data_IF_328071598485
#
_entry.id   IF_328071598485
#
_cell.length_a   1.000
_cell.length_b   1.000
_cell.length_c   1.000
_cell.angle_alpha   90.00
_cell.angle_beta   90.00
_cell.angle_gamma   90.00
#
_symmetry.space_group_name_H-M   'P 1'
#
loop_
_entity.id
_entity.type
_entity.pdbx_description
1 polymer ?
#
# COMPACT_ATOMS: atom_id res chain seq x y z
N UNK A 1 11.84 1.95 -6.11
CA UNK A 1 12.55 0.43 -5.97
C UNK A 1 11.09 -0.60 -6.97
N UNK A 2 10.01 -0.02 -6.99
CA UNK A 2 9.18 -0.83 -7.78
C UNK A 2 9.34 -0.65 -9.30
N UNK A 3 10.65 0.08 -9.88
CA UNK A 3 10.39 0.62 -11.58
C UNK A 3 10.82 -0.63 -12.39
N UNK A 4 11.41 -2.01 -11.74
CA UNK A 4 11.54 -3.17 -12.45
C UNK A 4 10.26 -4.02 -13.30
N UNK A 5 9.52 -3.97 -11.94
CA UNK A 5 8.06 -4.64 -11.87
C UNK A 5 7.23 -4.04 -12.85
N UNK A 6 7.17 -2.57 -12.62
CA UNK A 6 6.17 -1.66 -13.31
C UNK A 6 6.71 -1.57 -14.87
N UNK A 7 7.82 -1.82 -15.13
CA UNK A 7 8.17 -1.65 -16.81
C UNK A 7 7.81 -2.93 -16.80
N UNK A 8 8.22 -4.16 -16.27
CA UNK A 8 7.67 -5.33 -16.66
C UNK A 8 6.41 -5.64 -16.94
N UNK A 9 5.10 -5.14 -15.81
CA UNK A 9 4.11 -5.00 -16.22
C UNK A 9 3.68 -4.12 -18.05
N UNK A 10 3.71 -3.12 -17.92
CA UNK A 10 4.10 -1.87 -18.68
C UNK A 10 4.32 -2.67 -20.62
N UNK A 11 5.09 -3.20 -19.89
CA UNK A 11 5.60 -3.81 -21.23
C UNK A 11 5.16 -5.21 -21.76
N UNK A 12 3.93 -5.86 -20.94
CA UNK A 12 3.27 -7.20 -21.18
C UNK A 12 2.00 -6.54 -21.25
N UNK A 13 1.39 -5.43 -20.90
CA UNK A 13 0.05 -4.40 -21.11
C UNK A 13 -0.18 -3.40 -21.70
N UNK A 14 -0.69 -3.39 -22.89
CA UNK A 14 -0.68 -2.51 -24.04
C UNK A 14 -1.97 -1.55 -23.20
N UNK A 15 -1.48 -0.22 -23.77
CA UNK A 15 -2.49 0.85 -22.78
C UNK A 15 -2.06 1.19 -21.43
N UNK A 16 -1.10 0.39 -20.43
CA UNK A 16 -1.43 0.87 -19.51
C UNK A 16 -0.27 2.24 -19.19
N UNK A 17 -0.44 2.98 -18.05
CA UNK A 17 0.49 4.05 -17.91
C UNK A 17 0.81 3.55 -16.57
N UNK A 18 2.40 4.26 -16.28
CA UNK A 18 2.20 4.60 -14.39
C UNK A 18 2.25 6.09 -13.70
N UNK A 19 1.69 6.32 -12.87
CA UNK A 19 1.76 7.93 -12.79
C UNK A 19 2.26 8.21 -10.95
N UNK A 20 3.83 8.73 -10.66
CA UNK A 20 4.28 8.29 -9.78
C UNK A 20 3.35 9.69 -9.01
N UNK A 21 3.50 9.41 -7.44
CA UNK A 21 2.61 10.39 -6.55
C UNK A 21 3.64 11.30 -6.15
N UNK A 22 3.11 12.58 -6.39
CA UNK A 22 4.12 13.80 -5.65
C UNK A 22 3.35 14.33 -4.38
N UNK A 23 4.46 14.23 -3.35
CA UNK A 23 3.75 14.64 -2.15
C UNK A 23 5.09 14.77 -1.42
N UNK A 24 5.28 15.57 -0.33
CA UNK A 24 6.56 15.83 0.76
C UNK A 24 6.99 14.60 1.27
N UNK A 25 8.01 14.23 1.48
CA UNK A 25 7.97 12.84 2.38
C UNK A 25 8.92 13.62 3.58
N UNK A 26 8.55 13.06 4.93
CA UNK A 26 8.90 13.86 6.06
C UNK A 26 8.55 12.92 6.80
N UNK A 27 9.38 12.80 8.60
CA UNK A 27 9.49 12.08 9.37
C UNK A 27 7.86 12.00 9.74
N UNK A 28 7.33 13.31 10.26
CA UNK A 28 5.64 13.50 10.51
C UNK A 28 5.00 12.38 9.53
N UNK A 29 5.07 11.38 8.90
CA UNK A 29 4.23 10.44 8.37
C UNK A 29 2.63 11.25 7.94
N UNK A 30 2.84 12.73 7.84
CA UNK A 30 1.45 13.41 6.84
C UNK A 30 1.80 13.05 5.66
N UNK A 31 0.78 12.26 4.80
CA UNK A 31 0.62 11.82 3.87
C UNK A 31 -0.64 12.29 2.61
N UNK A 32 -1.20 13.48 3.59
CA UNK A 32 -2.88 13.79 2.86
C UNK A 32 -2.87 14.77 1.85
N UNK A 33 -2.05 15.19 1.36
CA UNK A 33 -1.47 15.89 -0.06
C UNK A 33 -1.45 14.77 -0.86
N UNK A 34 -0.98 13.73 -0.76
CA UNK A 34 -0.57 12.17 -1.49
C UNK A 34 -1.74 11.87 -1.91
N UNK A 35 -2.46 11.60 -0.85
CA UNK A 35 -3.86 10.62 -0.82
C UNK A 35 -4.90 11.25 -1.91
N UNK A 36 -4.84 13.11 -1.54
CA UNK A 36 -5.89 13.71 -1.94
C UNK A 36 -5.82 13.34 -3.41
N UNK A 37 -3.99 13.40 -4.02
CA UNK A 37 -3.66 13.29 -5.66
C UNK A 37 -4.33 12.06 -5.74
N UNK A 38 -4.03 11.14 -4.86
CA UNK A 38 -4.49 9.54 -5.36
C UNK A 38 -5.74 9.45 -5.73
N UNK A 39 -6.84 9.77 -5.17
CA UNK A 39 -8.56 9.57 -4.64
C UNK A 39 -8.91 10.45 -5.84
N UNK A 40 -8.13 11.70 -6.14
CA UNK A 40 -9.02 12.89 -7.11
C UNK A 40 -8.49 12.32 -8.47
N UNK A 41 -7.26 11.85 -8.67
CA UNK A 41 -6.64 11.32 -9.89
C UNK A 41 -8.02 10.01 -10.05
N UNK A 42 -7.54 8.81 -9.36
CA UNK A 42 -9.05 7.80 -9.57
C UNK A 42 -10.09 8.20 -10.09
N UNK A 43 -10.85 9.12 -9.48
CA UNK A 43 -12.21 9.38 -9.33
C UNK A 43 -12.39 10.01 -10.71
N UNK A 44 -11.65 11.10 -10.88
CA UNK A 44 -11.03 11.78 -12.03
C UNK A 44 -11.27 10.67 -13.60
N UNK A 45 -10.25 9.97 -13.59
CA UNK A 45 -10.12 9.20 -14.65
C UNK A 45 -11.29 8.18 -14.73
N UNK A 46 -11.81 7.43 -13.78
CA UNK A 46 -12.85 6.45 -13.49
C UNK A 46 -13.92 7.15 -14.34
N UNK A 47 -14.19 8.54 -13.89
CA UNK A 47 -15.29 9.76 -14.75
C UNK A 47 -15.39 9.33 -16.03
N UNK A 48 -14.14 9.25 -16.92
CA UNK A 48 -13.95 9.13 -18.31
C UNK A 48 -13.84 7.57 -18.45
N UNK A 49 -13.47 6.87 -17.44
CA UNK A 49 -12.63 5.66 -18.47
C UNK A 49 -13.21 4.57 -17.42
N UNK A 50 -14.75 4.23 -17.10
CA UNK A 50 -15.30 3.47 -16.00
C UNK A 50 -14.82 2.09 -15.93
N UNK A 51 -14.00 1.63 -16.76
CA UNK A 51 -13.59 0.50 -17.11
C UNK A 51 -12.15 0.01 -16.73
N UNK A 52 -11.48 1.73 -16.49
CA UNK A 52 -9.80 1.52 -16.01
C UNK A 52 -9.67 0.21 -14.51
N UNK A 53 -8.87 0.00 -14.54
CA UNK A 53 -8.11 -0.96 -13.44
C UNK A 53 -6.54 0.01 -12.79
N UNK A 54 -6.65 -0.60 -11.46
CA UNK A 54 -5.58 0.23 -10.94
C UNK A 54 -4.66 -1.03 -10.24
N UNK A 55 -3.30 -0.45 -10.63
CA UNK A 55 -2.24 -1.26 -8.96
C UNK A 55 -1.43 0.22 -8.48
N UNK A 56 -1.71 -0.19 -7.35
CA UNK A 56 -1.47 0.69 -6.26
C UNK A 56 0.34 0.45 -5.80
N UNK A 57 1.00 1.13 -5.62
CA UNK A 57 2.58 0.31 -5.01
C UNK A 57 2.76 1.50 -4.30
N UNK A 58 3.28 0.92 -2.77
CA UNK A 58 3.63 1.60 -1.24
C UNK A 58 4.58 1.30 -0.65
N UNK A 59 5.92 2.03 -0.80
CA UNK A 59 6.97 1.75 -0.20
C UNK A 59 6.94 2.62 1.26
N UNK A 60 7.57 2.21 2.20
CA UNK A 60 7.37 3.06 3.49
C UNK A 60 6.31 4.01 3.98
N UNK A 61 6.59 5.08 3.86
CA UNK A 61 5.61 6.17 3.97
C UNK A 61 4.34 6.42 2.75
N UNK A 62 4.72 5.86 1.53
CA UNK A 62 4.24 5.71 0.54
C UNK A 62 3.04 4.25 0.80
N UNK A 63 3.55 3.60 1.69
CA UNK A 63 2.35 2.33 2.27
C UNK A 63 1.35 2.83 2.88
N UNK A 64 1.81 3.75 3.94
CA UNK A 64 0.40 3.93 4.83
C UNK A 64 -0.20 5.33 3.63
N UNK A 65 0.12 5.86 2.88
CA UNK A 65 -0.37 6.69 2.28
C UNK A 65 -1.61 5.77 1.31
N UNK A 66 -1.14 4.76 0.40
CA UNK A 66 -1.74 4.21 -0.14
C UNK A 66 -2.84 3.29 1.25
N UNK A 67 -2.36 2.83 2.18
CA UNK A 67 -3.64 2.12 3.60
C UNK A 67 -4.81 3.43 3.56
N UNK A 68 -4.18 4.44 3.73
CA UNK A 68 -5.77 6.05 3.91
C UNK A 68 -6.10 6.04 2.87
N UNK A 69 -5.63 6.11 1.16
CA UNK A 69 -6.05 6.19 0.19
C UNK A 69 -7.52 4.93 -0.30
N UNK A 70 -7.35 4.17 0.21
CA UNK A 70 -7.81 2.62 0.02
C UNK A 70 -9.75 2.87 1.00
N UNK A 71 -8.80 3.48 2.14
CA UNK A 71 -10.42 4.30 2.94
C UNK A 71 -11.34 5.20 2.50
N UNK A 72 -10.41 6.03 1.49
CA UNK A 72 -11.36 7.03 1.06
C UNK A 72 -11.84 6.77 -0.05
N UNK A 73 -11.12 5.90 -0.86
CA UNK A 73 -12.21 5.30 -2.28
C UNK A 73 -13.57 4.85 -2.03
N UNK A 74 -14.56 5.19 -2.80
CA UNK A 74 -15.84 5.24 -2.98
C UNK A 74 -15.97 3.77 -3.44
N UNK A 75 -16.67 2.72 -2.61
CA UNK A 75 -16.77 1.40 -3.18
C UNK A 75 -16.49 1.02 -5.03
N UNK A 76 -17.37 1.48 -5.88
CA UNK A 76 -16.83 1.28 -7.55
C UNK A 76 -15.53 1.73 -7.55
N UNK A 77 -14.87 2.96 -6.91
CA UNK A 77 -13.71 2.80 -7.11
C UNK A 77 -12.52 1.86 -6.05
N UNK A 78 -12.75 1.48 -5.48
CA UNK A 78 -12.02 0.60 -4.58
C UNK A 78 -12.13 -1.24 -5.59
N UNK A 79 -13.22 -1.58 -6.15
CA UNK A 79 -13.19 -2.57 -6.95
C UNK A 79 -12.76 -2.53 -8.22
N UNK A 80 -12.10 -1.11 -8.80
CA UNK A 80 -11.03 -1.33 -10.05
C UNK A 80 -9.86 -1.29 -9.14
N UNK A 81 -9.38 -1.59 -8.22
CA UNK A 81 -8.18 -1.36 -7.78
C UNK A 81 -7.70 -3.35 -7.78
N UNK A 82 -6.96 -3.92 -8.46
CA UNK A 82 -6.20 -5.12 -8.99
C UNK A 82 -5.16 -5.41 -8.81
N UNK A 83 -4.08 -4.89 -7.83
CA UNK A 83 -3.74 -5.16 -7.33
C UNK A 83 -3.13 -3.73 -6.41
N UNK A 84 -2.46 -4.06 -5.23
CA UNK A 84 -1.96 -3.48 -4.18
C UNK A 84 -0.60 -4.03 -3.15
N UNK A 85 0.73 -3.36 -3.90
CA UNK A 85 1.48 -3.72 -3.14
C UNK A 85 2.50 -2.65 -2.39
N UNK A 86 2.13 -3.30 -0.99
CA UNK A 86 3.15 -2.71 0.23
C UNK A 86 4.42 -3.40 0.85
N UNK A 87 5.56 -2.55 0.61
CA UNK A 87 6.62 -3.09 0.93
C UNK A 87 6.85 -2.15 2.12
N UNK A 88 7.15 -2.69 3.27
CA UNK A 88 8.01 -1.73 4.53
C UNK A 88 6.80 -1.02 4.95
N UNK A 89 5.77 -1.55 5.50
CA UNK A 89 4.57 -0.59 5.60
C UNK A 89 4.93 -0.45 7.47
N UNK A 90 4.71 0.79 7.81
CA UNK A 90 5.01 1.31 9.25
C UNK A 90 3.62 1.10 10.19
N UNK A 91 2.50 0.30 9.45
CA UNK A 91 1.51 -0.09 10.73
C UNK A 91 1.15 -1.08 9.67
N UNK A 92 2.31 -2.53 9.42
CA UNK A 92 2.17 -4.20 9.46
C UNK A 92 1.95 -4.57 10.74
N UNK A 93 0.80 -5.46 10.49
CA UNK A 93 0.07 -5.94 11.49
C UNK A 93 0.04 -7.48 11.02
N UNK A 94 0.51 -7.95 12.09
CA UNK A 94 0.23 -10.16 11.86
C UNK A 94 -0.82 -10.47 11.95
N UNK A 95 -0.64 -11.43 11.24
CA UNK A 95 -2.34 -12.38 10.85
C UNK A 95 -2.94 -11.91 9.85
N UNK A 96 -2.55 -10.92 9.19
CA UNK A 96 -3.15 -10.53 7.97
C UNK A 96 -2.83 -11.58 6.48
N UNK A 97 -4.54 -12.09 5.87
CA UNK A 97 -3.94 -12.70 5.10
C UNK A 97 -2.81 -12.18 3.58
N UNK A 98 -2.93 -11.01 3.63
CA UNK A 98 -2.15 -10.40 2.64
C UNK A 98 -0.53 -10.36 3.21
N UNK A 99 -0.03 -10.67 4.23
CA UNK A 99 1.05 -10.30 4.51
C UNK A 99 2.06 -11.47 4.03
N UNK A 100 3.06 -10.97 3.41
CA UNK A 100 4.15 -11.82 2.59
C UNK A 100 5.74 -11.54 2.95
N UNK A 101 6.51 -12.38 3.09
CA UNK A 101 7.59 -12.50 3.32
C UNK A 101 8.49 -12.15 1.43
N UNK A 102 9.92 -11.87 2.02
CA UNK A 102 10.72 -11.36 1.12
C UNK A 102 10.12 -12.19 -0.20
N UNK A 103 9.95 -13.56 -0.47
CA UNK A 103 10.11 -14.51 -1.40
C UNK A 103 8.40 -14.72 -1.58
N UNK A 104 7.49 -13.60 -1.44
CA UNK A 104 5.87 -13.49 -1.56
C UNK A 104 5.82 -14.99 -0.54
N UNK A 105 6.10 -15.49 0.23
CA UNK A 105 5.33 -16.79 1.23
C UNK A 105 4.93 -15.76 1.84
N UNK A 106 2.98 -16.73 2.37
CA UNK A 106 2.73 -16.22 3.17
C UNK A 106 3.34 -16.11 4.66
N UNK A 107 3.33 -14.81 5.38
CA UNK A 107 3.81 -14.96 6.86
C UNK A 107 3.42 -14.32 7.69
N UNK A 108 4.04 -15.50 8.90
CA UNK A 108 2.77 -15.69 10.09
C UNK A 108 3.93 -15.14 10.73
N UNK A 109 5.23 -14.49 10.79
CA UNK A 109 5.72 -14.01 12.44
C UNK A 109 5.29 -12.62 12.97
N UNK A 110 4.99 -12.98 14.07
CA UNK A 110 4.66 -11.56 14.87
C UNK A 110 5.54 -10.41 14.76
N UNK A 111 5.80 -10.00 13.46
CA UNK A 111 6.36 -8.61 13.52
C UNK A 111 5.26 -7.16 13.55
N UNK A 112 5.74 -6.62 13.76
CA UNK A 112 4.91 -5.12 13.85
C UNK A 112 5.49 -4.22 13.31
N UNK A 113 4.95 -3.20 12.29
CA UNK A 113 5.49 -2.01 12.22
C UNK A 113 5.55 -0.93 12.96
N UNK A 114 6.56 0.29 12.60
CA UNK A 114 7.33 0.92 13.81
C UNK A 114 6.07 1.87 14.62
N UNK A 115 4.85 1.85 13.71
CA UNK A 115 3.45 2.76 14.30
C UNK A 115 2.58 2.21 14.51
N UNK A 116 2.64 1.29 14.68
CA UNK A 116 1.81 -0.37 14.59
C UNK A 116 0.98 0.00 16.10
N UNK A 117 1.97 -0.51 17.16
CA UNK A 117 1.95 -0.44 18.37
C UNK A 117 0.48 0.59 18.66
N UNK A 118 1.30 2.09 18.66
CA UNK A 118 0.97 3.32 19.05
C UNK A 118 -0.69 3.12 18.10
N UNK A 119 -0.71 2.84 17.01
CA UNK A 119 -2.01 2.91 15.99
C UNK A 119 -3.12 2.46 16.76
N UNK A 120 -2.78 0.99 17.58
CA UNK A 120 -3.76 0.25 18.08
C UNK A 120 -4.13 0.97 19.63
N UNK A 121 -3.32 1.41 20.35
CA UNK A 121 -3.37 2.03 21.54
C UNK A 121 -4.20 3.34 21.23
N UNK A 122 -4.10 4.20 19.97
CA UNK A 122 -4.88 5.08 19.75
C UNK A 122 -6.17 5.11 19.27
N UNK A 123 -6.28 3.51 18.88
CA UNK A 123 -7.41 3.24 17.89
C UNK A 123 -7.89 4.04 16.63
N UNK A 124 -6.84 3.75 16.06
CA UNK A 124 -6.69 4.58 14.45
C UNK A 124 -6.38 3.67 13.66
N UNK A 125 -7.04 3.83 12.46
CA UNK A 125 -8.07 3.03 11.46
C UNK A 125 -6.93 3.05 10.21
N UNK A 126 -5.53 3.41 10.18
CA UNK A 126 -4.27 2.87 9.19
C UNK A 126 -4.03 1.87 8.91
N UNK A 127 -5.21 0.88 9.39
CA UNK A 127 -4.71 -0.90 9.05
C UNK A 127 -5.47 -1.33 7.85
N UNK A 128 -4.97 -1.92 7.12
CA UNK A 128 -5.33 -2.32 6.35
C UNK A 128 -6.77 -2.90 6.31
N UNK A 129 -8.00 -2.39 5.61
CA UNK A 129 -9.28 -2.77 5.25
C UNK A 129 -9.14 -4.19 4.96
N UNK A 130 -10.13 -4.66 6.10
CA UNK A 130 -10.44 -6.25 6.11
C UNK A 130 -11.16 -6.93 4.64
N UNK A 131 -11.75 -6.10 3.91
CA UNK A 131 -12.39 -6.75 2.45
C UNK A 131 -11.14 -6.37 1.50
N UNK A 132 -9.97 -5.31 1.59
CA UNK A 132 -8.75 -5.50 0.46
C UNK A 132 -8.19 -6.76 1.18
N UNK A 133 -7.97 -6.85 2.38
CA UNK A 133 -7.08 -8.01 3.19
C UNK A 133 -7.75 -9.05 2.58
N UNK A 134 -9.13 -9.54 2.39
CA UNK A 134 -9.39 -10.57 2.03
C UNK A 134 -9.66 -11.13 0.68
N UNK A 135 -9.34 -9.64 -0.30
CA UNK A 135 -9.41 -10.01 -1.79
C UNK A 135 -8.80 -10.38 -2.27
N UNK A 136 -7.95 -10.78 -1.70
CA UNK A 136 -6.29 -11.74 -2.36
C UNK A 136 -5.48 -10.45 -3.36
N UNK A 137 -5.96 -9.62 -3.73
CA UNK A 137 -5.00 -8.52 -4.62
C UNK A 137 -4.17 -7.41 -3.28
N UNK A 138 -3.85 -7.73 -2.22
CA UNK A 138 -2.97 -6.91 -1.20
C UNK A 138 -1.74 -7.66 -1.41
N UNK A 139 -0.60 -7.47 -0.93
CA UNK A 139 1.01 -8.06 -1.05
C UNK A 139 1.13 -6.95 -0.20
N UNK A 140 1.46 -7.52 0.78
CA UNK A 140 2.49 -6.51 2.25
C UNK A 140 3.49 -7.41 2.82
N UNK A 141 4.41 -6.55 2.04
CA UNK A 141 5.87 -7.37 2.22
C UNK A 141 6.66 -6.70 3.41
N UNK A 142 6.95 -7.17 4.64
CA UNK A 142 7.91 -7.31 5.54
C UNK A 142 9.14 -7.54 4.85
N UNK A 143 9.80 -6.90 5.12
CA UNK A 143 11.25 -7.61 4.98
C UNK A 143 11.97 -7.49 5.70
N UNK A 144 11.66 -8.17 6.90
CA UNK A 144 12.88 -8.32 7.75
C UNK A 144 14.28 -8.17 7.34
N UNK A 145 15.22 -7.24 7.86
CA UNK A 145 16.48 -7.12 7.86
C UNK A 145 17.33 -7.19 9.00
N UNK A 146 16.20 -7.32 10.18
CA UNK A 146 17.27 -7.16 11.20
C UNK A 146 16.32 -7.22 12.63
N UNK A 147 16.76 -7.85 13.84
CA UNK A 147 16.78 -8.51 14.85
C UNK A 147 15.95 -7.09 15.72
N UNK A 148 15.83 -6.19 15.07
CA UNK A 148 15.05 -4.66 15.75
C UNK A 148 13.91 -5.38 16.20
N UNK A 149 13.42 -4.36 17.32
CA UNK A 149 11.73 -4.76 17.63
C UNK A 149 10.66 -4.36 16.61
N UNK A 150 11.18 -3.71 15.37
CA UNK A 150 10.64 -3.14 14.21
C UNK A 150 10.97 -3.72 13.32
N UNK A 151 10.97 -4.51 12.91
CA UNK A 151 12.08 -5.40 11.71
C UNK A 151 11.61 -4.83 10.76
N UNK A 152 10.35 -4.25 10.06
CA UNK A 152 9.53 -4.27 9.02
C UNK A 152 9.72 -2.91 8.13
N UNK A 153 10.47 -1.87 8.99
CA UNK A 153 10.74 -0.57 8.44
C UNK A 153 12.24 -0.50 7.55
N UNK A 154 12.62 -0.44 6.40
CA UNK A 154 13.78 -0.24 6.05
C UNK A 154 14.48 1.33 6.37
N UNK A 155 14.82 1.59 7.36
CA UNK A 155 15.80 2.74 7.20
C UNK A 155 17.17 2.81 6.57
N UNK A 156 16.93 3.93 5.67
CA UNK A 156 17.72 4.62 4.59
C UNK A 156 19.05 4.60 5.32
#
# INVERSE_FOLDING_TARGET
>A
MFYPVIQHILTNLTGGVSLPVEYPVAASQNTSSGEQFVVDSIAHRLRRCPHQKYALFGYSQGATLILNVLRQLSPPALESIKLVILVGNPFYMPGKSSNVNATAQHHEKALLGMFAEKAIASNRTTQLLKEMDQSGNVLDYCLAVSISRYPCLFTS
#
